data_IF_905579636104
#
_entry.id   IF_905579636104
#
_cell.length_a   1.000
_cell.length_b   1.000
_cell.length_c   1.000
_cell.angle_alpha   90.00
_cell.angle_beta   90.00
_cell.angle_gamma   90.00
#
_symmetry.space_group_name_H-M   'P 1'
#
loop_
_entity.id
_entity.type
_entity.pdbx_description
1 polymer ?
#
# COMPACT_ATOMS: atom_id res chain seq x y z
N UNK A 1 -11.02 12.67 -16.79
CA UNK A 1 -10.54 11.62 -16.56
C UNK A 1 -9.87 11.08 -18.39
N UNK A 2 -8.98 11.44 -18.58
CA UNK A 2 -7.47 10.84 -19.69
C UNK A 2 -7.55 9.44 -19.23
N UNK A 3 -9.43 8.65 -20.08
CA UNK A 3 -9.16 7.17 -20.13
C UNK A 3 -8.19 6.86 -21.25
N UNK A 4 -7.19 7.30 -21.58
CA UNK A 4 -5.73 7.24 -22.70
C UNK A 4 -5.03 6.26 -21.66
N UNK A 5 -4.77 5.66 -20.47
CA UNK A 5 -3.86 5.11 -19.57
C UNK A 5 -4.94 3.74 -19.44
N UNK A 6 -5.98 3.48 -19.76
CA UNK A 6 -6.52 1.71 -19.69
C UNK A 6 -6.44 1.36 -20.61
N UNK A 7 -6.01 0.44 -20.75
CA UNK A 7 -5.19 -0.67 -21.79
C UNK A 7 -6.19 -1.23 -22.86
N UNK A 8 -7.50 -1.66 -22.11
CA UNK A 8 -8.02 -2.58 -22.88
C UNK A 8 -9.53 -1.24 -23.36
N UNK A 9 -9.39 -0.14 -23.82
CA UNK A 9 -10.11 0.97 -23.75
C UNK A 9 -11.81 0.48 -22.65
N UNK A 10 -11.68 1.71 -22.31
CA UNK A 10 -12.93 1.94 -20.97
C UNK A 10 -14.20 2.04 -21.49
N UNK A 11 -15.24 1.71 -21.55
CA UNK A 11 -16.56 1.37 -21.99
C UNK A 11 -17.60 2.65 -20.97
N UNK A 12 -17.64 2.38 -20.13
CA UNK A 12 -17.70 2.59 -18.54
C UNK A 12 -17.31 2.94 -17.28
N UNK A 13 -17.27 3.87 -16.68
CA UNK A 13 -16.52 4.39 -14.85
C UNK A 13 -17.91 4.22 -13.92
N UNK A 14 -17.41 3.72 -13.33
CA UNK A 14 -18.34 3.48 -12.03
C UNK A 14 -18.07 3.94 -10.92
N UNK A 15 -18.03 4.97 -9.99
CA UNK A 15 -17.45 4.98 -8.39
C UNK A 15 -18.28 4.09 -7.49
N UNK A 16 -17.51 3.91 -6.78
CA UNK A 16 -17.92 3.15 -5.81
C UNK A 16 -18.88 4.12 -4.53
N UNK A 17 -20.09 3.97 -4.58
CA UNK A 17 -20.84 4.94 -3.60
C UNK A 17 -20.22 5.05 -1.94
N UNK A 18 -19.76 3.90 -1.87
CA UNK A 18 -19.65 3.72 -0.30
C UNK A 18 -17.96 4.11 -0.43
N UNK A 19 -17.09 4.40 -1.27
CA UNK A 19 -15.86 4.81 -0.79
C UNK A 19 -15.08 5.38 -2.24
N UNK A 20 -15.28 6.62 -2.08
CA UNK A 20 -14.68 7.31 -3.34
C UNK A 20 -13.40 7.61 -4.12
N UNK A 21 -12.61 6.50 -3.09
CA UNK A 21 -11.37 6.65 -3.55
C UNK A 21 -11.03 5.64 -4.70
N UNK A 22 -12.52 4.89 -4.72
CA UNK A 22 -12.45 3.43 -5.48
C UNK A 22 -13.19 3.65 -6.70
N UNK A 23 -12.54 3.32 -7.88
CA UNK A 23 -13.42 3.24 -9.55
C UNK A 23 -13.78 2.07 -10.04
N UNK A 24 -14.60 1.21 -10.95
CA UNK A 24 -14.42 -0.03 -11.58
C UNK A 24 -14.53 0.67 -12.85
N UNK A 25 -13.49 0.41 -13.63
CA UNK A 25 -13.54 0.31 -15.41
C UNK A 25 -13.95 -0.89 -15.85
N UNK A 26 -15.20 -0.72 -16.91
CA UNK A 26 -15.92 -1.86 -17.70
C UNK A 26 -15.38 -1.66 -19.01
N UNK A 27 -14.70 -2.61 -19.49
CA UNK A 27 -13.74 -2.53 -20.83
C UNK A 27 -14.85 -2.66 -21.54
N UNK A 28 -14.08 -2.69 -23.02
CA UNK A 28 -15.66 -3.11 -24.12
C UNK A 28 -15.69 -4.99 -24.61
N UNK A 29 -14.61 -5.55 -23.55
CA UNK A 29 -14.76 -6.88 -23.08
C UNK A 29 -15.71 -7.48 -22.15
N UNK A 30 -16.50 -6.93 -21.35
CA UNK A 30 -17.06 -7.32 -20.31
C UNK A 30 -16.63 -7.47 -19.25
N UNK A 31 -15.12 -7.22 -18.94
CA UNK A 31 -14.24 -6.91 -17.73
C UNK A 31 -14.46 -5.67 -16.83
N UNK A 32 -14.71 -6.39 -15.21
CA UNK A 32 -14.71 -4.99 -14.17
C UNK A 32 -13.04 -5.16 -13.83
N UNK A 33 -12.78 -3.95 -13.86
CA UNK A 33 -11.51 -4.12 -13.43
C UNK A 33 -11.33 -2.34 -12.76
N UNK A 34 -10.88 -3.20 -11.18
CA UNK A 34 -11.10 -1.87 -10.22
C UNK A 34 -9.82 -1.18 -10.38
N UNK A 35 -9.51 0.16 -9.66
CA UNK A 35 -8.87 1.09 -9.45
C UNK A 35 -8.51 1.98 -8.16
N UNK A 36 -7.97 2.11 -7.60
CA UNK A 36 -7.95 2.75 -6.16
C UNK A 36 -7.49 3.76 -6.27
N UNK A 37 -7.44 5.29 -5.46
CA UNK A 37 -6.67 6.36 -6.14
C UNK A 37 -5.77 6.00 -5.02
N UNK A 38 -4.55 6.23 -5.58
CA UNK A 38 -3.30 6.49 -4.69
C UNK A 38 -2.58 8.36 -4.55
N UNK A 39 -2.62 9.03 -3.79
CA UNK A 39 -1.81 10.22 -3.86
C UNK A 39 -0.59 10.26 -2.75
N UNK A 40 0.01 8.66 -2.54
CA UNK A 40 1.03 9.09 -1.36
C UNK A 40 2.19 7.55 -1.73
N UNK A 41 2.45 7.38 -2.77
CA UNK A 41 3.41 6.09 -2.42
C UNK A 41 4.67 6.66 -2.84
N UNK A 42 5.89 5.89 -2.33
CA UNK A 42 7.26 6.36 -2.70
C UNK A 42 7.57 6.62 -3.76
N UNK A 43 6.67 5.98 -5.19
CA UNK A 43 7.26 5.72 -6.38
C UNK A 43 6.70 7.02 -7.33
N UNK A 44 5.38 7.58 -7.64
CA UNK A 44 5.26 8.62 -8.38
C UNK A 44 4.28 9.47 -7.30
N UNK A 45 3.90 10.70 -8.77
CA UNK A 45 2.32 11.74 -8.63
C UNK A 45 1.31 10.96 -8.59
N UNK A 46 0.32 11.83 -7.77
CA UNK A 46 -0.99 11.05 -7.75
C UNK A 46 -1.82 10.59 -9.32
N UNK A 47 -2.02 9.09 -8.80
CA UNK A 47 -2.36 8.37 -9.98
C UNK A 47 -3.65 7.38 -9.24
N UNK A 48 -4.63 6.40 -10.51
CA UNK A 48 -4.96 5.52 -10.07
C UNK A 48 -4.62 4.30 -10.67
N UNK A 49 -4.43 3.61 -9.37
CA UNK A 49 -3.61 2.21 -9.76
C UNK A 49 -4.28 1.25 -9.95
N UNK A 50 -4.51 0.15 -10.32
CA UNK A 50 -5.20 -1.23 -10.49
C UNK A 50 -5.13 -2.11 -9.44
N UNK A 51 -6.15 -2.51 -9.15
CA UNK A 51 -6.14 -2.94 -7.84
C UNK A 51 -5.14 -4.58 -7.88
N UNK A 52 -4.11 -4.77 -7.10
CA UNK A 52 -3.82 -5.84 -7.20
C UNK A 52 -4.40 -6.87 -6.67
N UNK A 53 -3.79 -8.44 -7.17
CA UNK A 53 -4.40 -9.75 -6.45
C UNK A 53 -2.75 -9.97 -5.95
N UNK A 54 -3.30 -10.16 -4.32
CA UNK A 54 -1.82 -10.05 -3.43
C UNK A 54 -2.03 -11.55 -3.03
N UNK A 55 -0.98 -12.15 -2.41
CA UNK A 55 -0.94 -13.13 -2.08
C UNK A 55 -0.01 -12.97 -0.66
N UNK A 56 0.34 -13.66 0.03
CA UNK A 56 1.15 -13.68 1.78
C UNK A 56 2.40 -14.78 1.21
N UNK A 57 3.39 -14.66 0.72
CA UNK A 57 4.74 -15.06 0.73
C UNK A 57 5.72 -15.02 2.12
N UNK A 58 5.69 -15.74 2.86
CA UNK A 58 6.48 -15.01 3.99
C UNK A 58 5.78 -13.92 4.78
N UNK A 59 6.68 -13.38 5.04
CA UNK A 59 6.31 -11.65 6.00
C UNK A 59 5.65 -10.76 4.76
N UNK A 60 5.54 -10.63 3.78
CA UNK A 60 5.40 -9.69 2.45
C UNK A 60 3.85 -10.35 1.62
N UNK A 61 3.49 -8.92 1.54
CA UNK A 61 2.37 -9.04 1.20
C UNK A 61 2.61 -8.91 -0.68
N UNK A 62 2.68 -9.65 -1.33
CA UNK A 62 3.51 -10.20 -3.06
C UNK A 62 2.01 -9.78 -3.89
N UNK A 63 2.55 -8.65 -5.30
CA UNK A 63 1.56 -9.04 -6.15
C UNK A 63 1.69 -10.38 -7.07
N UNK A 64 0.71 -11.10 -7.21
CA UNK A 64 0.82 -12.24 -7.94
C UNK A 64 -0.32 -12.12 -9.20
N UNK A 65 -0.80 -11.11 -9.14
CA UNK A 65 -2.18 -10.48 -10.31
C UNK A 65 -3.01 -9.11 -10.21
N UNK A 66 -3.74 -8.91 -11.07
CA UNK A 66 -4.58 -7.80 -10.80
C UNK A 66 -5.89 -8.35 -11.20
N UNK A 67 -6.79 -7.69 -10.00
CA UNK A 67 -8.16 -7.95 -9.98
C UNK A 67 -8.81 -7.93 -11.54
N UNK A 68 -9.40 -8.77 -11.72
CA UNK A 68 -10.18 -8.64 -12.83
C UNK A 68 -11.64 -9.82 -12.88
N UNK A 69 -12.57 -9.23 -12.92
CA UNK A 69 -14.09 -10.05 -13.32
C UNK A 69 -14.27 -9.74 -14.73
N UNK A 70 -15.46 -11.10 -14.88
CA UNK A 70 -15.73 -11.32 -16.04
C UNK A 70 -17.09 -10.66 -15.98
N UNK A 71 -18.18 -10.11 -16.72
CA UNK A 71 -19.41 -9.44 -16.64
C UNK A 71 -20.25 -10.31 -17.64
N UNK A 72 -21.44 -10.69 -17.58
CA UNK A 72 -22.43 -11.17 -18.16
C UNK A 72 -23.08 -10.26 -18.96
N UNK A 73 -22.51 -10.18 -20.52
CA UNK A 73 -22.40 -9.49 -21.37
C UNK A 73 -24.32 -8.82 -21.51
N UNK A 74 -24.74 -9.76 -21.33
CA UNK A 74 -26.49 -9.43 -21.44
C UNK A 74 -26.99 -8.71 -19.96
N UNK A 75 -26.30 -8.33 -18.68
CA UNK A 75 -26.09 -7.06 -18.02
C UNK A 75 -25.43 -5.60 -17.72
N UNK A 76 -26.70 -4.84 -17.84
CA UNK A 76 -26.19 -3.85 -18.17
C UNK A 76 -26.07 -3.25 -16.58
N UNK A 77 -24.71 -2.85 -16.33
CA UNK A 77 -23.97 -2.18 -14.81
C UNK A 77 -24.16 -0.76 -14.49
N UNK A 78 -24.95 -0.26 -13.25
CA UNK A 78 -25.71 0.59 -12.91
C UNK A 78 -25.27 1.02 -11.97
N UNK A 79 -24.94 0.83 -10.63
CA UNK A 79 -24.72 0.76 -10.08
C UNK A 79 -22.80 0.82 -9.20
N UNK A 80 -22.20 0.84 -8.48
CA UNK A 80 -21.31 -0.05 -7.10
C UNK A 80 -21.38 0.43 -6.35
N UNK A 81 -21.75 -0.01 -5.22
CA UNK A 81 -21.70 0.40 -3.66
C UNK A 81 -21.01 -0.79 -3.25
N UNK A 82 -19.99 -0.40 -1.89
CA UNK A 82 -19.29 -1.29 -1.25
C UNK A 82 -19.13 -2.78 -1.68
N UNK A 83 -18.13 -2.51 -2.98
CA UNK A 83 -17.98 -3.76 -3.24
C UNK A 83 -18.81 -4.59 -4.63
N UNK A 84 -20.09 -4.14 -4.29
CA UNK A 84 -21.31 -4.46 -4.79
C UNK A 84 -21.46 -4.04 -6.22
N UNK A 85 -21.77 -4.92 -7.38
CA UNK A 85 -22.28 -4.55 -8.75
C UNK A 85 -23.31 -4.77 -9.01
N UNK A 86 -24.36 -4.00 -8.83
CA UNK A 86 -25.41 -3.55 -9.28
C UNK A 86 -25.56 -3.76 -10.95
N UNK A 87 -26.25 -4.83 -11.63
CA UNK A 87 -26.64 -4.84 -13.18
C UNK A 87 -27.87 -4.90 -13.78
N UNK A 88 -28.57 -4.40 -14.31
CA UNK A 88 -30.16 -4.91 -14.86
C UNK A 88 -29.58 -5.36 -16.53
N UNK A 89 -30.37 -6.93 -15.87
CA UNK A 89 -30.15 -7.85 -16.97
C UNK A 89 -31.39 -7.11 -18.07
N UNK A 90 -31.00 -7.96 -19.19
CA UNK A 90 -31.98 -7.32 -20.68
C UNK A 90 -33.42 -7.49 -20.92
N UNK A 91 -33.85 -8.75 -19.62
CA UNK A 91 -35.38 -8.40 -19.31
C UNK A 91 -35.70 -7.27 -18.43
N UNK A 92 -34.96 -6.40 -17.90
CA UNK A 92 -35.30 -5.39 -16.74
C UNK A 92 -35.29 -6.09 -15.04
N UNK A 93 -34.65 -7.16 -15.02
CA UNK A 93 -34.46 -7.22 -13.70
C UNK A 93 -32.91 -6.84 -13.15
N UNK A 94 -32.90 -6.24 -11.28
CA UNK A 94 -31.73 -5.88 -11.28
C UNK A 94 -30.83 -7.39 -10.62
N UNK A 95 -30.06 -7.02 -10.99
CA UNK A 95 -28.99 -8.19 -10.43
C UNK A 95 -28.19 -7.75 -9.34
N UNK A 96 -27.22 -8.59 -8.56
CA UNK A 96 -26.41 -8.49 -7.62
C UNK A 96 -25.19 -8.95 -8.02
N UNK A 97 -23.49 -8.64 -7.47
CA UNK A 97 -22.91 -9.53 -7.85
C UNK A 97 -21.60 -8.62 -7.43
N UNK A 98 -21.24 -9.51 -5.90
CA UNK A 98 -20.40 -9.07 -4.93
C UNK A 98 -18.66 -9.41 -6.01
N UNK A 99 -18.28 -8.12 -5.96
CA UNK A 99 -16.38 -8.18 -6.49
C UNK A 99 -15.79 -8.85 -5.60
N UNK A 100 -15.46 -10.32 -5.03
CA UNK A 100 -14.55 -10.68 -4.21
C UNK A 100 -13.35 -10.04 -3.66
N UNK A 101 -12.98 -9.30 -4.24
CA UNK A 101 -11.81 -8.50 -4.54
C UNK A 101 -12.13 -6.78 -4.33
N UNK A 102 -12.97 -6.83 -3.62
CA UNK A 102 -13.47 -5.30 -3.72
C UNK A 102 -14.69 -4.92 -2.36
N UNK A 103 -15.54 -5.73 -1.95
CA UNK A 103 -15.65 -5.22 -0.78
C UNK A 103 -14.87 -5.71 0.66
N UNK A 104 -14.92 -4.56 1.47
CA UNK A 104 -14.53 -4.59 2.43
C UNK A 104 -14.77 -5.50 3.66
N UNK A 105 -14.60 -6.76 4.44
CA UNK A 105 -15.00 -7.55 5.03
C UNK A 105 -16.26 -6.86 6.10
N UNK A 106 -17.39 -7.03 5.09
CA UNK A 106 -18.28 -6.94 6.11
C UNK A 106 -18.83 -6.71 7.44
N UNK A 107 -19.84 -6.50 8.18
CA UNK A 107 -19.16 -6.39 9.79
C UNK A 107 -19.71 -7.75 9.75
N UNK A 108 -20.81 -8.37 9.16
CA UNK A 108 -20.97 -9.87 9.61
C UNK A 108 -19.78 -10.58 9.23
N UNK A 109 -18.98 -9.83 8.56
CA UNK A 109 -17.82 -11.36 7.87
C UNK A 109 -17.02 -11.53 9.27
N UNK A 110 -16.65 -9.96 9.73
CA UNK A 110 -15.38 -10.06 10.73
C UNK A 110 -16.49 -10.30 12.34
N UNK A 111 -17.72 -9.97 12.27
CA UNK A 111 -18.22 -10.80 13.41
C UNK A 111 -18.39 -12.15 13.79
N UNK A 112 -18.04 -13.40 12.18
CA UNK A 112 -18.05 -14.28 12.02
C UNK A 112 -17.04 -14.52 12.18
N UNK A 113 -15.71 -13.88 11.77
CA UNK A 113 -14.15 -14.43 11.70
C UNK A 113 -13.89 -14.08 13.25
N UNK A 114 -14.59 -12.96 13.94
CA UNK A 114 -14.26 -12.85 15.28
C UNK A 114 -14.41 -13.68 16.39
N UNK A 115 -15.48 -14.72 15.60
CA UNK A 115 -16.76 -15.92 16.45
C UNK A 115 -15.36 -16.64 16.32
N UNK A 116 -14.73 -16.95 15.42
CA UNK A 116 -13.73 -18.46 15.32
C UNK A 116 -12.69 -17.91 16.29
N UNK A 117 -12.73 -19.26 17.19
CA UNK A 117 -11.70 -19.05 18.62
C UNK A 117 -10.17 -19.57 17.80
N UNK A 118 -10.04 -19.41 16.18
CA UNK A 118 -8.89 -19.92 15.94
C UNK A 118 -7.58 -19.18 15.92
N UNK A 119 -6.74 -19.30 16.89
CA UNK A 119 -5.55 -18.96 17.25
C UNK A 119 -4.93 -18.24 15.91
N UNK A 120 -5.09 -19.06 14.94
CA UNK A 120 -4.24 -18.48 13.63
C UNK A 120 -5.03 -18.48 12.64
N UNK A 121 -4.65 -17.51 11.41
CA UNK A 121 -5.37 -16.74 10.17
C UNK A 121 -5.65 -17.76 9.50
N UNK A 122 -6.88 -18.07 9.10
CA UNK A 122 -7.43 -19.06 8.42
C UNK A 122 -7.30 -18.32 7.39
N UNK A 123 -7.62 -19.03 5.55
CA UNK A 123 -7.83 -18.72 4.23
C UNK A 123 -8.10 -17.26 4.15
N UNK A 124 -9.46 -17.27 4.48
CA UNK A 124 -10.09 -16.34 4.76
C UNK A 124 -9.72 -14.94 5.34
N UNK A 125 -9.07 -15.19 6.55
CA UNK A 125 -8.42 -14.19 7.23
C UNK A 125 -7.61 -13.46 6.49
N UNK A 126 -6.84 -14.00 6.11
CA UNK A 126 -5.93 -13.84 5.02
C UNK A 126 -5.95 -12.86 4.03
N UNK A 127 -7.19 -13.72 3.18
CA UNK A 127 -7.85 -13.07 1.98
C UNK A 127 -8.23 -11.62 2.69
N UNK A 128 -9.38 -11.55 3.56
CA UNK A 128 -9.32 -10.13 3.73
C UNK A 128 -8.71 -8.77 4.46
N UNK A 129 -7.32 -9.78 4.94
CA UNK A 129 -6.11 -8.77 5.49
C UNK A 129 -6.00 -8.19 3.81
N UNK A 130 -5.16 -8.70 2.84
CA UNK A 130 -4.22 -8.59 2.19
C UNK A 130 -5.46 -7.94 0.95
N UNK A 131 -7.07 -8.11 0.77
CA UNK A 131 -7.37 -7.24 0.35
C UNK A 131 -8.18 -5.87 0.97
N UNK A 132 -7.72 -6.01 2.01
CA UNK A 132 -7.64 -4.46 2.83
C UNK A 132 -6.16 -3.51 2.71
N UNK A 133 -4.72 -4.59 2.40
CA UNK A 133 -4.19 -3.95 1.64
C UNK A 133 -4.06 -3.60 0.78
N UNK A 134 -4.71 -4.30 -0.62
CA UNK A 134 -4.68 -3.93 -1.92
C UNK A 134 -5.38 -2.80 -2.10
N UNK A 135 -6.32 -2.86 -1.49
CA UNK A 135 -7.18 -1.56 -1.19
C UNK A 135 -6.66 0.05 -0.74
N UNK A 136 -5.35 -0.28 0.00
CA UNK A 136 -4.71 0.57 0.27
C UNK A 136 -5.24 1.26 2.16
N UNK A 137 -5.87 0.20 2.15
CA UNK A 137 -6.56 0.64 3.86
C UNK A 137 -6.10 0.09 4.52
N UNK A 138 -4.57 -0.03 4.73
CA UNK A 138 -3.80 -0.67 5.93
C UNK A 138 -3.76 -0.54 7.33
N UNK A 139 -4.31 0.88 7.72
CA UNK A 139 -4.80 0.99 9.11
C UNK A 139 -6.14 0.18 9.36
N UNK A 140 -6.89 -0.41 8.39
CA UNK A 140 -7.94 -0.68 8.87
C UNK A 140 -7.59 -2.36 8.61
N UNK A 141 -7.09 -2.47 7.92
CA UNK A 141 -5.52 -4.14 7.94
C UNK A 141 -5.47 -4.97 9.31
N UNK A 142 -4.62 -3.52 9.86
CA UNK A 142 -3.95 -3.48 10.82
C UNK A 142 -5.33 -3.74 11.68
N UNK A 143 -5.86 -2.69 12.37
CA UNK A 143 -7.38 -2.69 13.22
C UNK A 143 -8.02 -4.45 13.30
N UNK A 144 -8.15 -4.27 11.87
CA UNK A 144 -8.69 -5.75 11.38
C UNK A 144 -7.85 -7.05 12.20
N UNK A 145 -6.47 -7.01 11.97
CA UNK A 145 -6.08 -8.30 12.39
C UNK A 145 -5.42 -8.17 14.11
N UNK A 146 -5.51 -7.14 15.00
CA UNK A 146 -5.25 -6.66 16.45
C UNK A 146 -7.19 -7.14 17.05
N UNK A 147 -7.87 -6.98 16.05
CA UNK A 147 -9.36 -7.24 16.64
C UNK A 147 -9.59 -9.11 16.60
N UNK A 148 -8.84 -9.56 15.72
CA UNK A 148 -8.88 -10.70 15.96
C UNK A 148 -7.83 -11.96 17.13
N UNK A 149 -6.87 -11.17 16.75
CA UNK A 149 -5.30 -11.60 17.40
C UNK A 149 -4.75 -11.22 18.74
N UNK A 150 -5.48 -10.03 18.54
CA UNK A 150 -4.41 -9.04 20.07
C UNK A 150 -3.28 -8.83 19.70
N UNK A 151 -2.66 -8.07 20.65
CA UNK A 151 -1.69 -7.26 20.15
C UNK A 151 -0.44 -7.32 21.68
N UNK A 152 -0.82 -8.20 22.51
CA UNK A 152 -0.18 -8.61 23.92
C UNK A 152 0.92 -8.98 23.80
N UNK A 153 1.84 -7.94 24.39
CA UNK A 153 3.07 -8.52 24.64
C UNK A 153 3.29 -9.79 25.57
N UNK A 154 3.82 -10.63 25.14
CA UNK A 154 3.50 -12.17 26.53
C UNK A 154 3.40 -13.40 25.53
N UNK A 155 2.53 -13.28 24.69
CA UNK A 155 1.81 -14.54 23.99
C UNK A 155 2.37 -14.29 22.45
N UNK A 156 3.25 -15.02 21.52
CA UNK A 156 3.88 -14.93 20.44
C UNK A 156 2.96 -14.92 19.58
N UNK A 157 2.33 -14.32 19.29
CA UNK A 157 0.96 -14.17 17.63
C UNK A 157 1.98 -15.22 16.63
N UNK A 158 1.33 -16.62 16.23
CA UNK A 158 1.49 -18.15 16.20
C UNK A 158 1.67 -17.55 14.96
N UNK A 159 3.05 -18.25 13.85
CA UNK A 159 3.16 -18.10 12.66
C UNK A 159 2.72 -17.41 11.47
N UNK A 160 1.35 -17.44 11.57
CA UNK A 160 0.78 -16.74 10.10
C UNK A 160 0.92 -15.86 10.50
N UNK A 161 -0.13 -15.44 11.58
CA UNK A 161 -0.54 -13.63 12.54
C UNK A 161 0.50 -13.19 12.21
N UNK A 162 1.80 -13.53 12.24
CA UNK A 162 2.88 -12.45 12.60
C UNK A 162 3.56 -12.13 11.45
N UNK A 163 3.33 -13.03 10.29
CA UNK A 163 3.63 -13.02 8.51
C UNK A 163 2.78 -12.04 8.20
N UNK A 164 0.74 -12.10 8.56
CA UNK A 164 -0.12 -10.80 8.04
C UNK A 164 0.38 -9.46 8.53
N UNK A 165 1.22 -9.33 10.11
CA UNK A 165 1.02 -8.18 10.60
C UNK A 165 2.59 -7.54 10.23
N UNK A 166 3.64 -8.22 9.89
CA UNK A 166 4.50 -7.66 8.80
C UNK A 166 4.12 -7.37 7.56
N UNK A 167 3.17 -8.14 7.13
CA UNK A 167 2.84 -7.41 5.38
C UNK A 167 2.35 -5.98 5.40
N UNK A 168 1.43 -5.83 6.96
CA UNK A 168 0.56 -4.56 6.92
C UNK A 168 2.09 -3.96 7.57
N UNK A 169 2.73 -3.93 8.13
CA UNK A 169 3.60 -3.09 8.32
C UNK A 169 4.47 -2.76 6.75
N UNK A 170 4.86 -3.59 6.21
CA UNK A 170 5.66 -3.50 5.22
C UNK A 170 5.06 -2.04 4.41
N UNK A 171 3.44 -2.83 3.91
CA UNK A 171 2.69 -1.86 3.16
C UNK A 171 2.41 -0.90 3.75
N UNK A 172 2.57 -0.19 4.78
CA UNK A 172 2.85 1.13 5.62
C UNK A 172 3.48 1.90 5.47
N UNK A 173 4.77 1.31 5.08
CA UNK A 173 6.11 1.88 5.06
C UNK A 173 6.00 1.71 3.78
N UNK A 174 5.76 1.55 2.73
CA UNK A 174 5.90 2.09 1.12
C UNK A 174 4.70 3.39 0.97
N UNK A 175 3.74 3.27 2.13
CA UNK A 175 2.95 4.34 1.70
C UNK A 175 3.48 5.65 3.10
N UNK A 176 4.56 5.44 3.31
CA UNK A 176 5.00 6.67 4.71
C UNK A 176 4.36 6.62 5.84
N UNK A 177 2.93 5.75 5.87
CA UNK A 177 2.26 5.61 7.34
C UNK A 177 3.19 4.94 8.29
N UNK A 178 4.20 5.94 9.01
CA UNK A 178 5.01 5.19 10.16
C UNK A 178 4.27 4.98 11.42
N UNK A 179 3.26 5.58 11.51
CA UNK A 179 2.30 5.27 13.29
C UNK A 179 2.44 3.78 12.57
N UNK A 180 0.85 3.31 11.57
CA UNK A 180 0.25 2.26 11.41
C UNK A 180 1.68 0.75 11.18
N UNK A 181 2.64 1.47 10.83
CA UNK A 181 4.26 0.55 10.36
C UNK A 181 4.74 -0.12 11.78
N UNK A 182 5.10 1.20 12.33
CA UNK A 182 5.56 0.59 13.83
C UNK A 182 3.95 -0.06 14.62
N UNK A 183 2.95 0.15 14.36
CA UNK A 183 2.48 -0.54 15.66
C UNK A 183 2.04 -2.29 14.89
N UNK A 184 2.26 -2.06 13.81
CA UNK A 184 2.12 -3.59 12.95
C UNK A 184 3.35 -4.55 13.43
N UNK A 185 4.53 -3.76 13.14
CA UNK A 185 5.74 -4.05 13.75
C UNK A 185 5.78 -4.92 15.46
N UNK A 186 5.63 -3.56 15.91
CA UNK A 186 5.51 -3.85 17.26
C UNK A 186 4.68 -5.22 17.67
N UNK A 187 3.26 -5.32 17.17
CA UNK A 187 2.16 -6.52 17.28
C UNK A 187 3.00 -7.69 16.66
N UNK A 188 4.09 -7.81 15.14
CA UNK A 188 4.48 -8.46 14.70
C UNK A 188 5.98 -8.98 15.46
N UNK A 189 6.01 -8.56 16.95
CA UNK A 189 7.59 -8.70 17.40
C UNK A 189 8.82 -8.33 17.03
N UNK A 190 8.35 -7.51 15.63
CA UNK A 190 9.81 -7.17 15.63
C UNK A 190 10.30 -5.69 15.93
N UNK A 191 11.11 -5.97 16.99
CA UNK A 191 11.58 -4.72 17.88
C UNK A 191 12.58 -3.97 17.09
N UNK A 192 13.54 -4.92 16.48
CA UNK A 192 14.55 -3.96 15.54
C UNK A 192 13.84 -3.30 14.63
N UNK A 193 12.98 -3.36 14.20
CA UNK A 193 12.30 -2.49 12.59
C UNK A 193 11.53 -1.35 13.72
N UNK A 194 10.59 -1.81 14.94
CA UNK A 194 10.56 -0.64 15.41
C UNK A 194 11.13 0.25 16.07
N UNK A 195 12.69 0.00 16.84
CA UNK A 195 13.38 0.86 17.20
C UNK A 195 13.93 1.64 16.00
N UNK A 196 14.11 1.27 14.74
CA UNK A 196 14.59 1.52 13.42
C UNK A 196 13.64 3.05 13.59
N UNK A 197 12.47 2.57 12.91
CA UNK A 197 11.77 3.44 12.56
C UNK A 197 11.10 4.95 13.73
N UNK A 198 10.93 4.68 15.44
CA UNK A 198 11.41 5.48 15.92
C UNK A 198 12.06 6.50 15.42
N UNK A 199 13.51 6.45 15.25
CA UNK A 199 14.64 7.46 14.96
C UNK A 199 14.33 8.37 13.24
N UNK A 200 12.82 7.90 12.78
CA UNK A 200 12.61 8.76 11.45
C UNK A 200 11.22 9.50 12.01
N UNK A 201 10.87 10.04 13.10
CA UNK A 201 9.25 10.09 13.51
C UNK A 201 9.72 11.54 13.52
N UNK A 202 10.95 12.36 13.53
CA UNK A 202 11.12 13.69 13.07
C UNK A 202 11.25 14.10 11.52
N UNK A 203 11.04 13.09 11.02
CA UNK A 203 11.70 13.78 9.60
C UNK A 203 10.02 14.16 8.76
N UNK A 204 9.39 15.44 9.05
CA UNK A 204 8.63 15.96 8.36
C UNK A 204 8.53 16.02 7.09
N UNK A 205 9.75 16.28 6.35
CA UNK A 205 9.90 16.39 5.19
C UNK A 205 9.29 15.04 4.20
N UNK A 206 8.64 14.55 3.30
CA UNK A 206 8.31 13.31 2.19
C UNK A 206 9.42 12.89 1.40
N UNK A 207 10.06 13.84 1.12
CA UNK A 207 11.25 13.74 0.22
C UNK A 207 12.93 12.75 0.80
N UNK A 208 13.22 13.28 2.21
CA UNK A 208 13.91 12.89 3.16
C UNK A 208 13.29 11.74 3.78
N UNK A 209 12.51 11.59 3.79
CA UNK A 209 11.88 10.38 4.56
C UNK A 209 11.80 9.14 3.74
N UNK A 210 11.09 9.20 2.13
CA UNK A 210 11.79 8.18 1.35
C UNK A 210 13.22 8.02 1.15
N UNK A 211 13.68 9.07 1.15
CA UNK A 211 15.44 8.82 0.91
C UNK A 211 16.05 8.26 2.21
N UNK A 212 15.26 8.03 3.69
CA UNK A 212 15.48 7.50 4.30
C UNK A 212 15.18 5.68 4.49
N UNK A 213 14.16 5.59 4.16
CA UNK A 213 13.79 4.42 4.00
C UNK A 213 14.33 3.61 3.20
N UNK A 214 14.24 4.24 1.50
CA UNK A 214 15.71 3.81 0.31
C UNK A 214 17.09 3.49 0.85
N UNK A 215 17.37 3.64 1.43
CA UNK A 215 18.80 3.86 2.29
C UNK A 215 18.91 2.24 3.09
N UNK A 216 17.62 2.17 4.15
CA UNK A 216 17.20 1.36 5.11
C UNK A 216 17.37 -0.04 3.87
N UNK A 217 16.80 -0.10 2.99
CA UNK A 217 16.73 -1.26 1.64
C UNK A 217 18.12 -1.20 1.20
N UNK A 218 19.03 -0.96 1.39
CA UNK A 218 20.10 -0.70 0.34
C UNK A 218 19.86 -0.31 -0.92
N UNK A 219 19.27 0.41 -0.96
CA UNK A 219 18.67 1.41 -2.60
C UNK A 219 19.41 2.40 -2.21
N UNK A 220 20.63 2.65 -2.37
CA UNK A 220 21.60 4.07 -1.84
C UNK A 220 21.93 4.74 -2.74
N UNK A 221 21.87 4.54 -4.39
CA UNK A 221 21.74 5.59 -4.90
C UNK A 221 20.32 6.22 -5.10
N UNK A 222 19.30 5.71 -4.93
CA UNK A 222 17.90 6.09 -4.77
C UNK A 222 17.77 7.52 -4.12
N UNK A 223 18.38 6.55 -2.42
CA UNK A 223 18.43 6.84 -1.27
C UNK A 223 19.19 8.35 -1.48
N UNK A 224 19.96 8.43 -1.97
CA UNK A 224 21.15 9.60 -2.32
C UNK A 224 20.22 10.83 -2.98
N UNK A 225 19.56 10.35 -4.35
CA UNK A 225 18.70 11.27 -5.08
C UNK A 225 17.73 12.11 -4.22
N UNK A 226 17.12 11.19 -3.48
CA UNK A 226 16.01 11.75 -2.66
C UNK A 226 16.35 12.74 -1.32
N UNK A 227 17.23 12.23 -0.75
CA UNK A 227 18.01 12.90 0.10
C UNK A 227 18.64 14.58 -0.35
N UNK A 228 19.49 14.77 -1.28
CA UNK A 228 19.84 15.63 -2.14
C UNK A 228 19.20 16.54 -2.46
N UNK A 229 17.53 16.33 -3.25
CA UNK A 229 16.25 17.11 -3.23
C UNK A 229 15.32 17.32 -2.30
N UNK A 230 16.16 17.11 -0.86
CA UNK A 230 15.02 17.21 -0.06
C UNK A 230 15.76 18.65 0.71
N UNK A 231 14.61 18.91 2.01
CA UNK A 231 15.77 20.20 2.48
C UNK A 231 17.03 19.85 3.69
N UNK A 232 17.10 18.16 3.28
CA UNK A 232 18.20 18.15 4.21
C UNK A 232 19.34 17.04 3.03
N UNK A 233 20.02 17.97 2.16
CA UNK A 233 21.01 17.35 1.05
C UNK A 233 22.35 16.65 1.98
N UNK A 234 23.06 16.96 3.20
CA UNK A 234 23.89 17.23 4.04
C UNK A 234 23.70 15.87 4.22
N UNK A 235 22.73 14.86 4.63
CA UNK A 235 22.24 13.92 5.08
C UNK A 235 22.72 12.42 3.72
N UNK A 236 22.61 13.14 2.85
CA UNK A 236 22.85 12.13 1.46
C UNK A 236 24.23 11.49 1.61
N UNK A 237 25.24 12.99 1.63
CA UNK A 237 26.79 12.41 2.17
C UNK A 237 26.76 11.59 2.84
N UNK A 238 26.66 12.19 4.50
CA UNK A 238 26.48 11.37 5.68
C UNK A 238 26.20 9.86 5.41
N UNK A 239 25.01 9.78 4.96
CA UNK A 239 24.76 8.37 4.46
C UNK A 239 25.39 7.57 3.91
N UNK A 240 26.02 7.81 2.39
CA UNK A 240 26.88 7.13 2.12
C UNK A 240 28.14 7.07 2.79
N UNK A 241 28.47 7.96 3.56
CA UNK A 241 30.03 7.49 3.94
C UNK A 241 29.91 6.41 5.31
N UNK A 242 28.60 6.03 5.84
CA UNK A 242 28.25 5.42 6.52
C UNK A 242 27.76 4.20 5.86
N UNK A 243 27.25 3.91 5.08
CA UNK A 243 27.29 2.97 4.41
C UNK A 243 28.22 2.68 3.42
N UNK A 244 29.69 3.30 3.68
CA UNK A 244 30.79 2.76 2.86
C UNK A 244 30.18 3.21 1.29
N UNK A 245 30.01 3.33 0.82
CA UNK A 245 30.00 3.65 -0.66
C UNK A 245 30.66 4.29 -1.00
N UNK A 246 32.03 4.60 -1.01
CA UNK A 246 32.65 6.07 -1.13
C UNK A 246 32.60 5.98 -2.65
N UNK A 247 32.70 5.76 -3.81
CA UNK A 247 32.75 6.06 -4.76
C UNK A 247 31.10 7.29 -4.96
N UNK A 248 30.30 6.84 -4.33
CA UNK A 248 28.69 7.45 -4.14
C UNK A 248 29.01 8.62 -3.44
N UNK A 249 30.01 8.43 -2.24
CA UNK A 249 30.30 9.85 -1.37
C UNK A 249 30.91 10.96 -1.72
N UNK A 250 32.12 10.47 -2.79
CA UNK A 250 32.84 11.24 -3.78
C UNK A 250 31.93 11.89 -5.18
N UNK A 251 31.31 11.50 -5.39
CA UNK A 251 30.19 12.16 -6.72
C UNK A 251 29.27 13.07 -5.80
N UNK A 252 28.88 12.66 -4.68
CA UNK A 252 27.79 13.57 -4.11
C UNK A 252 28.94 14.87 -3.03
N UNK A 253 30.19 14.63 -2.79
CA UNK A 253 31.14 15.62 -2.28
C UNK A 253 30.56 16.79 -3.58
N UNK A 254 31.74 16.32 -4.61
CA UNK A 254 31.88 17.10 -6.00
C UNK A 254 30.64 17.63 -6.36
N UNK A 255 29.42 17.31 -6.01
CA UNK A 255 28.00 17.93 -6.70
C UNK A 255 28.05 18.88 -5.41
N UNK A 256 27.69 18.76 -4.28
CA UNK A 256 27.40 19.52 -3.40
C UNK A 256 28.53 20.69 -3.06
N UNK A 257 29.60 20.61 -3.52
CA UNK A 257 30.92 21.26 -3.86
C UNK A 257 30.02 22.37 -4.67
N UNK A 258 29.70 21.85 -5.81
CA UNK A 258 29.60 22.90 -7.03
C UNK A 258 28.22 23.77 -6.59
N UNK A 259 26.83 23.53 -5.69
CA UNK A 259 25.77 24.20 -5.51
C UNK A 259 26.40 25.27 -4.28
N UNK A 260 27.16 25.07 -3.40
CA UNK A 260 27.84 25.96 -2.82
C UNK A 260 28.53 26.65 -2.87
N UNK A 261 28.96 26.75 -3.87
CA UNK A 261 30.16 27.73 -4.35
C UNK A 261 29.34 28.59 -4.99
N UNK A 262 28.26 28.20 -5.72
CA UNK A 262 27.58 29.87 -6.37
C UNK A 262 26.35 30.48 -5.61
N UNK A 263 26.23 29.86 -3.95
CA UNK A 263 25.35 30.70 -3.42
C UNK A 263 26.29 31.54 -2.18
N UNK A 264 27.48 31.42 -2.57
CA UNK A 264 28.10 33.03 -2.08
C UNK A 264 28.56 33.83 -3.60
N UNK A 265 28.95 34.46 -4.50
CA UNK A 265 29.54 35.39 -5.13
C UNK A 265 30.18 36.16 -3.79
N UNK A 266 32.01 36.19 -4.43
CA UNK A 266 32.51 36.86 -3.46
C UNK A 266 32.01 38.24 -3.19
N UNK A 267 32.49 38.61 -1.73
CA UNK A 267 32.11 40.18 -1.14
C UNK A 267 33.03 41.39 -1.63
#
# INVERSE_FOLDING_TARGET
LDLSGFTEGAKEVLWDGACSEVLLVITARQRAIPFVFSSETLSSEERFVQVPVLQLQGRKAVQVGVCCSTLDAAAAPVALYDGTLYSVSACGNLTSSSLAYFSPPHANLQNYLASSTSAEPNSLTIRCCLQLIALGRVEEALRFLEKLYGTEEGDSAPGVATDCFEAVGWSALERLDLPTACSAFAAAQRSDLVFSLCSLEDVEEIAALKGHLKARNHQWAEAAQLLLNSGDPEASLEMACEAGEWQLAVELAEGVCADFIFSYPEA
#
